data_IF_399178928550
#
_entry.id   IF_399178928550
#
_cell.length_a   1.000
_cell.length_b   1.000
_cell.length_c   1.000
_cell.angle_alpha   90.00
_cell.angle_beta   90.00
_cell.angle_gamma   90.00
#
_symmetry.space_group_name_H-M   'P 1'
#
loop_
_entity.id
_entity.type
_entity.pdbx_description
1 polymer ?
#
# COMPACT_ATOMS: atom_id res chain seq x y z
N UNK A 1 -13.03 8.76 6.82
CA UNK A 1 -11.78 8.12 5.50
C UNK A 1 -10.46 9.18 5.31
N UNK A 2 -9.42 8.20 5.95
CA UNK A 2 -8.16 9.26 5.75
C UNK A 2 -7.67 9.42 4.27
N UNK A 3 -7.30 10.58 3.99
CA UNK A 3 -6.91 10.87 2.84
C UNK A 3 -5.77 11.61 2.57
N UNK A 4 -4.48 11.06 2.01
CA UNK A 4 -3.13 11.75 1.98
C UNK A 4 -2.68 11.76 0.79
N UNK A 5 -1.65 12.34 0.34
CA UNK A 5 -1.09 13.16 -0.91
C UNK A 5 0.06 11.83 -1.33
N UNK A 6 0.13 11.64 -2.52
CA UNK A 6 1.44 11.59 -3.43
C UNK A 6 2.08 12.67 -4.69
N UNK A 7 2.76 11.83 -4.69
CA UNK A 7 3.63 13.46 -5.65
C UNK A 7 4.57 12.27 -6.68
N UNK A 8 3.82 12.29 -8.45
CA UNK A 8 4.52 11.51 -9.29
C UNK A 8 4.67 12.85 -10.36
N UNK A 9 6.06 12.53 -10.65
CA UNK A 9 6.73 13.82 -11.98
C UNK A 9 6.28 14.93 -11.16
N UNK A 10 6.32 15.40 -10.35
CA UNK A 10 6.29 16.93 -9.60
C UNK A 10 4.44 17.31 -9.28
N UNK A 11 3.81 15.94 -9.75
CA UNK A 11 2.30 16.27 -9.46
C UNK A 11 1.74 15.59 -8.46
N UNK A 12 0.75 16.57 -7.79
CA UNK A 12 0.41 15.95 -6.47
C UNK A 12 -0.72 15.17 -6.77
N UNK A 13 -1.06 13.98 -6.14
CA UNK A 13 -2.39 13.25 -6.39
C UNK A 13 -2.60 12.33 -5.29
N UNK A 14 -4.33 12.90 -4.70
CA UNK A 14 -4.91 11.99 -3.59
C UNK A 14 -4.83 10.45 -3.39
N UNK A 15 -4.86 10.32 -2.74
CA UNK A 15 -4.84 8.56 -2.31
C UNK A 15 -6.07 8.77 -1.27
N UNK A 16 -6.45 7.13 -0.96
CA UNK A 16 -7.25 6.86 -0.12
C UNK A 16 -6.92 5.12 -0.11
N UNK A 17 -7.11 4.58 1.02
CA UNK A 17 -7.43 3.09 1.08
C UNK A 17 -8.58 2.60 1.54
N UNK A 18 -8.97 2.00 0.69
CA UNK A 18 -10.77 1.39 1.29
C UNK A 18 -10.78 -0.15 0.53
N UNK A 19 -12.66 -0.51 0.59
CA UNK A 19 -12.78 -1.71 -0.57
C UNK A 19 -12.59 -1.71 -2.01
N UNK A 20 -12.48 -0.40 -2.64
CA UNK A 20 -12.80 0.19 -3.82
C UNK A 20 -11.06 0.04 -3.77
N UNK A 21 -10.56 0.31 -3.72
CA UNK A 21 -8.66 0.08 -3.49
C UNK A 21 -8.55 -1.36 -3.65
N UNK A 22 -9.10 -2.23 -2.79
CA UNK A 22 -8.43 -3.52 -2.89
C UNK A 22 -9.31 -3.91 -4.40
N UNK A 23 -10.51 -3.71 -4.73
CA UNK A 23 -11.03 -4.11 -5.97
C UNK A 23 -10.41 -3.38 -7.51
N UNK A 24 -9.59 -2.07 -7.47
CA UNK A 24 -9.49 -2.09 -8.31
C UNK A 24 -7.68 -1.96 -8.22
N UNK A 25 -7.12 -2.31 -7.55
CA UNK A 25 -6.16 -3.58 -7.37
C UNK A 25 -6.20 -4.82 -8.29
N UNK A 26 -7.44 -5.69 -8.09
CA UNK A 26 -7.59 -6.97 -8.78
C UNK A 26 -7.85 -6.58 -10.10
N UNK A 27 -8.32 -5.33 -10.40
CA UNK A 27 -8.61 -5.54 -12.16
C UNK A 27 -7.32 -4.67 -12.73
N UNK A 28 -6.51 -4.20 -12.32
CA UNK A 28 -5.10 -4.12 -12.07
C UNK A 28 -4.40 -4.49 -12.84
N UNK A 29 -4.30 -5.84 -11.81
CA UNK A 29 -3.69 -6.75 -11.78
C UNK A 29 -4.03 -8.67 -12.79
N UNK A 30 -5.36 -8.30 -13.50
CA UNK A 30 -6.17 -8.98 -13.58
C UNK A 30 -6.40 -10.29 -12.98
N UNK A 31 -7.01 -9.98 -11.97
CA UNK A 31 -7.24 -11.09 -10.97
C UNK A 31 -6.23 -10.88 -9.52
N UNK A 32 -5.39 -10.69 -9.80
CA UNK A 32 -4.46 -10.69 -8.01
C UNK A 32 -4.96 -10.22 -7.22
N UNK A 33 -5.91 -10.74 -5.64
CA UNK A 33 -6.23 -10.33 -4.85
C UNK A 33 -5.35 -9.32 -3.78
N UNK A 34 -5.15 -8.67 -3.45
CA UNK A 34 -4.65 -7.83 -2.29
C UNK A 34 -4.34 -8.78 -1.37
N UNK A 35 -4.94 -9.60 -1.03
CA UNK A 35 -4.68 -10.72 0.51
C UNK A 35 -3.58 -11.31 -0.32
N UNK A 36 -3.54 -12.08 -1.73
CA UNK A 36 -2.40 -12.79 -2.09
C UNK A 36 -1.09 -12.28 -2.53
N UNK A 37 -1.32 -10.71 -3.03
CA UNK A 37 -0.10 -10.46 -3.70
C UNK A 37 0.81 -10.45 -2.74
N UNK A 38 2.22 -10.75 -3.67
CA UNK A 38 3.58 -10.68 -3.55
C UNK A 38 3.78 -8.83 -3.11
N UNK A 39 3.68 -8.22 -2.10
CA UNK A 39 3.57 -7.03 -2.00
C UNK A 39 5.07 -6.36 -1.97
N UNK A 40 6.33 -7.24 -2.17
CA UNK A 40 7.47 -7.14 -2.51
C UNK A 40 8.19 -7.15 -3.82
N UNK A 41 6.98 -7.08 -4.81
CA UNK A 41 7.31 -6.95 -6.31
C UNK A 41 7.25 -5.35 -6.87
N UNK A 42 7.99 -4.78 -7.79
CA UNK A 42 7.54 -3.65 -7.81
C UNK A 42 6.29 -3.35 -8.66
N UNK A 43 6.08 -4.92 -9.91
CA UNK A 43 4.75 -4.39 -10.08
C UNK A 43 3.40 -4.06 -9.14
N UNK A 44 3.30 -4.91 -8.05
CA UNK A 44 2.69 -4.94 -7.49
C UNK A 44 2.54 -3.75 -6.73
N UNK A 45 3.47 -3.45 -6.29
CA UNK A 45 3.95 -1.93 -5.47
C UNK A 45 3.03 -0.72 -6.76
N UNK A 46 3.41 -1.02 -7.73
CA UNK A 46 3.02 0.26 -8.72
C UNK A 46 1.39 0.20 -8.95
N UNK A 47 1.05 -1.06 -8.87
CA UNK A 47 -0.23 -1.48 -8.96
C UNK A 47 -1.15 -0.47 -7.61
N UNK A 48 -0.35 -0.97 -6.55
CA UNK A 48 -1.40 -0.89 -5.44
C UNK A 48 -1.59 0.90 -5.44
N UNK A 49 -0.55 1.88 -5.39
CA UNK A 49 -0.37 2.83 -6.00
C UNK A 49 -1.49 3.62 -7.03
N UNK A 50 -1.60 3.21 -8.14
CA UNK A 50 -2.84 2.81 -9.16
C UNK A 50 -3.92 2.97 -8.43
N UNK A 51 -4.04 2.10 -7.68
CA UNK A 51 -5.78 1.68 -7.30
C UNK A 51 -5.94 2.51 -6.27
N UNK A 52 -5.12 3.04 -5.63
CA UNK A 52 -5.60 3.98 -4.24
C UNK A 52 -5.55 5.31 -5.21
N UNK A 53 -5.13 5.69 -6.36
CA UNK A 53 -5.14 6.96 -6.93
C UNK A 53 -6.48 6.71 -7.36
N UNK A 54 -6.75 5.72 -7.78
CA UNK A 54 -8.20 6.04 -8.72
C UNK A 54 -9.33 5.67 -7.66
N UNK A 55 -8.94 5.15 -6.30
CA UNK A 55 -9.67 4.99 -5.45
C UNK A 55 -10.11 6.77 -5.13
N UNK A 56 -9.49 7.17 -4.80
CA UNK A 56 -9.36 8.95 -4.03
C UNK A 56 -10.10 9.48 -5.49
N UNK A 57 -9.74 9.50 -6.83
CA UNK A 57 -10.58 10.27 -7.76
C UNK A 57 -10.51 9.27 -9.08
N UNK A 58 -11.70 8.80 -9.59
CA UNK A 58 -12.09 7.84 -10.54
C UNK A 58 -11.39 8.59 -11.79
N UNK A 59 -11.52 9.99 -11.87
CA UNK A 59 -11.47 10.05 -13.09
C UNK A 59 -9.70 10.34 -13.39
N UNK A 60 -9.07 10.25 -12.32
CA UNK A 60 -7.44 10.51 -12.08
C UNK A 60 -6.24 10.10 -13.57
N UNK A 61 -5.48 11.15 -13.98
CA UNK A 61 -4.69 10.52 -14.90
C UNK A 61 -3.61 9.53 -14.58
N UNK A 62 -3.53 9.33 -13.33
CA UNK A 62 -2.37 8.36 -12.60
C UNK A 62 -2.84 6.91 -12.96
N UNK A 63 -1.78 6.65 -13.61
CA UNK A 63 -2.05 5.03 -14.60
C UNK A 63 -0.72 4.59 -14.02
N UNK A 64 -0.80 3.29 -14.31
CA UNK A 64 1.03 2.37 -13.95
C UNK A 64 2.08 3.03 -14.60
N UNK A 65 1.53 3.05 -16.41
CA UNK A 65 2.64 3.67 -16.98
C UNK A 65 3.22 5.07 -16.63
N UNK A 66 2.07 5.91 -16.05
CA UNK A 66 2.43 7.56 -15.47
C UNK A 66 3.15 7.32 -14.28
N UNK A 67 2.84 6.22 -13.52
CA UNK A 67 3.80 6.09 -11.86
C UNK A 67 5.20 5.29 -12.67
N UNK A 68 5.31 4.39 -13.36
CA UNK A 68 6.45 4.32 -14.00
C UNK A 68 7.73 4.87 -14.76
N UNK A 69 6.85 6.66 -15.32
CA UNK A 69 7.31 7.83 -15.67
C UNK A 69 8.41 6.84 -16.87
N UNK A 70 9.87 8.04 -16.45
CA UNK A 70 11.27 7.54 -17.35
C UNK A 70 11.91 6.41 -17.47
N UNK A 71 11.04 5.78 -16.10
CA UNK A 71 11.86 4.08 -15.70
C UNK A 71 13.13 4.42 -14.99
N UNK A 72 13.68 5.09 -14.78
CA UNK A 72 14.54 6.29 -14.15
C UNK A 72 14.83 5.96 -12.53
N UNK A 73 15.96 6.06 -12.00
CA UNK A 73 16.09 6.65 -10.43
C UNK A 73 14.77 7.35 -9.67
N UNK A 74 14.66 8.28 -10.72
CA UNK A 74 13.86 9.53 -9.65
C UNK A 74 12.51 8.53 -9.79
N UNK A 75 11.73 8.01 -11.21
CA UNK A 75 10.99 7.47 -10.61
C UNK A 75 10.49 6.49 -9.55
N UNK A 76 12.20 5.67 -9.13
CA UNK A 76 12.03 4.41 -8.48
C UNK A 76 11.68 5.19 -6.78
N UNK A 77 12.30 6.47 -6.95
CA UNK A 77 12.43 7.23 -5.57
C UNK A 77 11.08 7.42 -5.01
N UNK A 78 10.35 8.29 -6.24
CA UNK A 78 9.19 7.98 -5.97
C UNK A 78 7.88 7.16 -6.24
N UNK A 79 8.27 6.04 -6.91
CA UNK A 79 7.39 4.67 -6.08
C UNK A 79 7.81 4.23 -5.12
N UNK A 80 8.76 4.65 -4.36
CA UNK A 80 8.87 3.81 -2.96
C UNK A 80 8.26 4.94 -1.92
N UNK A 81 8.18 6.54 -1.94
CA UNK A 81 7.94 7.34 -1.47
C UNK A 81 6.52 7.12 -1.19
N UNK A 82 5.60 6.85 -2.33
CA UNK A 82 4.02 6.86 -2.61
C UNK A 82 3.99 5.27 -2.04
N UNK A 83 4.33 4.44 -2.50
CA UNK A 83 3.60 3.32 -1.91
C UNK A 83 3.91 3.12 -0.36
N UNK A 84 5.10 3.72 0.39
CA UNK A 84 4.33 3.88 1.85
C UNK A 84 3.63 4.58 1.98
N UNK A 85 3.52 5.93 1.56
CA UNK A 85 1.99 6.64 1.85
C UNK A 85 0.94 5.65 1.84
N UNK A 86 0.72 4.99 1.00
CA UNK A 86 -0.62 3.79 0.85
C UNK A 86 -0.71 3.14 1.94
N UNK A 87 0.66 2.33 2.15
CA UNK A 87 0.84 0.98 3.00
C UNK A 87 0.75 1.68 4.23
N UNK A 88 0.73 3.40 4.33
CA UNK A 88 0.13 3.97 5.88
C UNK A 88 -1.49 4.14 6.01
N UNK A 89 -1.57 4.56 5.03
CA UNK A 89 -3.22 4.59 5.19
C UNK A 89 -3.90 3.05 4.88
N UNK A 90 -3.14 1.71 4.64
CA UNK A 90 -3.80 0.26 4.76
C UNK A 90 -3.40 0.11 6.60
N UNK A 91 -2.75 0.46 6.98
CA UNK A 91 -2.35 0.10 8.25
C UNK A 91 -3.53 0.59 9.38
N UNK A 92 -4.13 1.65 8.27
CA UNK A 92 -5.20 2.25 9.26
C UNK A 92 -6.64 1.54 8.77
N UNK A 93 -6.00 1.45 7.70
CA UNK A 93 -8.18 0.71 7.74
C UNK A 93 -8.03 -1.12 7.82
N UNK A 94 -6.78 -1.85 7.92
CA UNK A 94 -6.84 -2.82 8.72
C UNK A 94 -5.99 -2.73 9.98
N UNK A 95 -7.26 -2.50 11.08
CA UNK A 95 -6.66 -1.80 12.60
C UNK A 95 -6.60 -3.49 13.07
N UNK A 96 -4.83 -3.52 13.62
CA UNK A 96 -3.84 -4.65 14.54
C UNK A 96 -4.95 -4.64 15.60
N UNK A 97 -5.69 -5.99 16.24
CA UNK A 97 -6.18 -5.79 17.47
C UNK A 97 -5.12 -6.20 18.28
N UNK A 98 -5.57 -5.35 19.80
CA UNK A 98 -5.00 -5.26 20.84
C UNK A 98 -3.88 -6.23 21.33
N UNK A 99 -4.74 -7.80 20.92
CA UNK A 99 -4.25 -8.75 21.65
C UNK A 99 -2.56 -9.09 20.30
N UNK A 100 -3.00 -8.78 19.01
CA UNK A 100 -1.86 -9.39 18.32
C UNK A 100 -0.70 -8.26 18.10
N UNK A 101 -0.84 -7.03 18.96
CA UNK A 101 0.21 -5.64 19.27
C UNK A 101 1.11 -6.63 19.92
N UNK A 102 0.67 -7.12 21.17
CA UNK A 102 1.63 -7.74 22.27
C UNK A 102 2.12 -8.75 22.06
N UNK A 103 1.87 -9.43 21.19
CA UNK A 103 2.80 -10.81 21.02
C UNK A 103 3.31 -10.85 19.98
N UNK A 104 3.33 -9.73 19.18
CA UNK A 104 4.34 -9.53 18.34
C UNK A 104 5.45 -8.89 18.78
N UNK A 105 6.44 -9.12 19.10
CA UNK A 105 7.17 -8.86 19.79
C UNK A 105 7.88 -9.16 19.80
N UNK A 106 7.50 -8.88 20.44
CA UNK A 106 7.59 -8.34 21.52
C UNK A 106 7.92 -9.35 21.51
N UNK A 107 7.81 -9.79 20.91
CA UNK A 107 7.48 -9.35 22.52
C UNK A 107 7.14 -10.24 22.11
N UNK A 108 7.66 -10.62 21.62
CA UNK A 108 7.03 -11.03 22.24
C UNK A 108 7.26 -11.53 22.21
N UNK A 109 7.86 -11.64 22.31
CA UNK A 109 7.05 -12.37 22.91
C UNK A 109 7.25 -13.29 23.04
N UNK A 110 7.94 -13.45 22.60
CA UNK A 110 7.85 -13.94 23.58
C UNK A 110 7.39 -14.59 23.86
N UNK A 111 7.65 -14.72 23.60
CA UNK A 111 7.13 -15.31 24.17
C UNK A 111 7.08 -15.66 24.75
N UNK A 112 7.46 -15.78 24.23
CA UNK A 112 7.03 -16.23 25.24
C UNK A 112 6.65 -16.61 25.67
N UNK A 113 6.76 -16.87 25.24
CA UNK A 113 6.61 -16.86 25.75
C UNK A 113 5.78 -17.20 25.90
N UNK A 114 6.89 -17.33 25.96
CA UNK A 114 6.54 -17.98 26.11
C UNK A 114 6.34 -17.98 26.30
N UNK A 115 6.77 -18.43 26.12
CA UNK A 115 6.61 -18.51 26.80
C UNK A 115 7.24 -18.73 26.30
N UNK A 116 6.98 -18.92 25.97
CA UNK A 116 6.76 -18.61 26.84
C UNK A 116 7.07 -18.55 26.74
N UNK A 117 7.52 -18.85 27.28
CA UNK A 117 7.77 -18.35 27.64
C UNK A 117 7.77 -18.17 27.52
N UNK A 118 7.95 -18.49 27.70
CA UNK A 118 7.98 -18.16 27.94
C UNK A 118 8.02 -17.92 28.18
#
# INVERSE_FOLDING_TARGET
MTQKEITIKDKKYPVVFDLQTMMNFEEITNGTSFFGAPLDTLKHRVAIIAAAAISANDKTDLTVDAILGDKDYKAMQQIIEAYNVVMTLAAEFFPIPEIEKKNNPDQEQKPEEEGAKN
#
